data_IF_081075509262
#
_entry.id   IF_081075509262
#
_cell.length_a   1.000
_cell.length_b   1.000
_cell.length_c   1.000
_cell.angle_alpha   90.00
_cell.angle_beta   90.00
_cell.angle_gamma   90.00
#
_symmetry.space_group_name_H-M   'P 1'
#
loop_
_entity.id
_entity.type
_entity.pdbx_description
1 polymer ?
#
# COMPACT_ATOMS: atom_id res chain seq x y z
N UNK A 1 -49.40 13.01 -84.94
CA UNK A 1 -48.89 12.25 -84.01
C UNK A 1 -48.91 12.36 -82.48
N UNK A 2 -49.76 12.11 -81.44
CA UNK A 2 -49.39 11.90 -80.34
C UNK A 2 -50.00 13.38 -79.41
N UNK A 3 -51.34 13.29 -78.58
CA UNK A 3 -51.55 13.57 -77.94
C UNK A 3 -50.40 13.48 -76.07
N UNK A 4 -51.31 14.42 -75.48
CA UNK A 4 -51.82 14.57 -74.33
C UNK A 4 -50.98 15.06 -73.11
N UNK A 5 -50.78 15.33 -71.91
CA UNK A 5 -51.63 15.88 -71.05
C UNK A 5 -50.97 16.27 -69.68
N UNK A 6 -51.00 17.09 -69.69
CA UNK A 6 -51.13 18.05 -67.39
C UNK A 6 -50.05 17.26 -66.53
N UNK A 7 -49.93 18.30 -66.09
CA UNK A 7 -49.91 18.87 -64.40
C UNK A 7 -49.18 18.01 -63.35
N UNK A 8 -48.91 18.35 -62.25
CA UNK A 8 -48.53 18.41 -60.93
C UNK A 8 -47.94 17.09 -60.54
N UNK A 9 -47.82 17.68 -58.94
CA UNK A 9 -47.49 16.78 -57.72
C UNK A 9 -46.64 15.71 -57.61
N UNK A 10 -46.23 15.22 -56.21
CA UNK A 10 -46.14 15.37 -55.20
C UNK A 10 -45.96 13.92 -54.90
N UNK A 11 -45.26 13.63 -53.74
CA UNK A 11 -44.47 12.30 -52.83
C UNK A 11 -43.45 11.58 -53.30
N UNK A 12 -41.89 11.99 -51.97
CA UNK A 12 -41.55 10.87 -51.65
C UNK A 12 -41.17 11.03 -50.27
N UNK A 13 -41.76 10.36 -49.20
CA UNK A 13 -41.92 10.02 -48.34
C UNK A 13 -40.56 9.76 -47.37
N UNK A 14 -39.89 9.96 -46.69
CA UNK A 14 -39.51 9.17 -45.55
C UNK A 14 -38.50 9.67 -44.74
N UNK A 15 -38.59 9.99 -43.09
CA UNK A 15 -37.93 9.51 -42.09
C UNK A 15 -36.94 10.78 -41.32
N UNK A 16 -37.26 11.11 -40.49
CA UNK A 16 -36.61 11.79 -38.89
C UNK A 16 -36.44 12.83 -38.78
N UNK A 17 -37.54 13.37 -37.92
CA UNK A 17 -37.74 14.04 -36.76
C UNK A 17 -36.08 14.71 -36.32
N UNK A 18 -36.19 15.80 -36.34
CA UNK A 18 -34.42 15.87 -35.39
C UNK A 18 -34.89 17.45 -34.52
N UNK A 19 -35.20 16.84 -33.17
CA UNK A 19 -35.76 17.63 -31.92
C UNK A 19 -34.22 18.25 -31.60
N UNK A 20 -34.42 19.15 -31.34
CA UNK A 20 -33.42 20.35 -30.90
C UNK A 20 -33.79 20.94 -28.84
N UNK A 21 -33.28 19.98 -28.09
CA UNK A 21 -33.86 20.10 -26.66
C UNK A 21 -31.91 20.11 -25.74
N UNK A 22 -32.25 21.23 -25.56
CA UNK A 22 -30.94 21.75 -24.64
C UNK A 22 -30.69 20.42 -23.90
N UNK A 23 -29.10 20.02 -24.19
CA UNK A 23 -29.17 19.41 -22.70
C UNK A 23 -27.77 20.32 -22.52
N UNK A 24 -27.60 21.08 -21.30
CA UNK A 24 -26.29 21.37 -20.46
C UNK A 24 -25.55 20.12 -19.72
N UNK A 25 -24.83 19.98 -19.85
CA UNK A 25 -24.08 18.36 -19.17
C UNK A 25 -23.35 19.76 -18.36
N UNK A 26 -24.28 20.03 -17.35
CA UNK A 26 -23.48 20.49 -16.02
C UNK A 26 -22.80 19.41 -15.41
N UNK A 27 -21.06 19.03 -15.79
CA UNK A 27 -20.29 17.81 -15.21
C UNK A 27 -20.61 17.71 -13.83
N UNK A 28 -21.90 17.73 -12.93
CA UNK A 28 -21.01 17.22 -11.46
C UNK A 28 -20.04 16.39 -11.36
N UNK A 29 -18.63 17.13 -11.10
CA UNK A 29 -17.54 16.33 -10.95
C UNK A 29 -17.97 15.88 -9.25
N UNK A 30 -18.60 14.57 -9.41
CA UNK A 30 -18.63 13.54 -7.95
C UNK A 30 -17.13 13.17 -7.72
N UNK A 31 -16.32 14.53 -7.40
CA UNK A 31 -15.58 14.08 -6.49
C UNK A 31 -16.15 13.17 -5.41
N UNK A 32 -16.28 12.46 -5.23
CA UNK A 32 -16.35 11.46 -3.66
C UNK A 32 -15.14 11.97 -2.80
N UNK A 33 -15.40 13.09 -2.35
CA UNK A 33 -15.09 13.88 -0.81
C UNK A 33 -15.10 12.06 0.22
N UNK A 34 -13.59 11.52 0.52
CA UNK A 34 -14.24 11.13 1.54
C UNK A 34 -14.48 11.47 2.53
N UNK A 35 -15.97 12.25 2.65
CA UNK A 35 -16.25 12.33 4.09
C UNK A 35 -15.63 11.88 5.64
N UNK A 36 -14.26 11.80 5.55
CA UNK A 36 -14.49 11.51 6.81
C UNK A 36 -15.04 13.04 7.15
N UNK A 37 -16.44 12.58 7.77
CA UNK A 37 -17.40 13.51 8.18
C UNK A 37 -17.27 13.76 9.92
N UNK A 38 -16.35 12.96 10.97
CA UNK A 38 -15.97 13.15 11.83
C UNK A 38 -15.36 14.37 12.29
N UNK A 39 -15.99 15.37 12.58
CA UNK A 39 -16.06 17.01 13.30
C UNK A 39 -15.13 16.52 14.78
N UNK A 40 -14.46 17.58 15.03
CA UNK A 40 -13.53 17.89 16.11
C UNK A 40 -14.79 16.84 17.65
N UNK A 41 -15.87 17.14 17.41
CA UNK A 41 -16.74 15.89 18.59
C UNK A 41 -16.43 14.84 18.60
N UNK A 42 -15.93 13.89 17.66
CA UNK A 42 -15.38 12.50 17.73
C UNK A 42 -14.17 12.45 19.03
N UNK A 43 -13.68 13.90 18.72
CA UNK A 43 -11.93 13.79 19.98
C UNK A 43 -12.37 14.88 21.48
N UNK A 44 -13.59 15.27 21.59
CA UNK A 44 -14.08 16.25 22.44
C UNK A 44 -14.99 15.23 23.43
N UNK A 45 -15.19 13.85 23.71
CA UNK A 45 -16.03 13.48 24.54
C UNK A 45 -14.67 12.88 25.87
N UNK A 46 -15.46 12.26 26.59
CA UNK A 46 -14.84 11.72 27.17
C UNK A 46 -13.51 10.65 26.94
N UNK A 47 -12.09 10.40 27.38
CA UNK A 47 -11.50 9.21 26.91
C UNK A 47 -11.99 7.88 27.08
N UNK A 48 -11.99 7.73 25.63
CA UNK A 48 -12.17 6.17 25.79
C UNK A 48 -11.03 4.84 25.13
N UNK A 49 -11.03 3.61 25.64
CA UNK A 49 -10.41 3.25 25.25
C UNK A 49 -10.67 1.72 25.07
N UNK A 50 -11.72 0.93 23.81
CA UNK A 50 -12.26 0.14 23.49
C UNK A 50 -11.04 -1.07 22.81
N UNK A 51 -11.07 -2.26 22.91
CA UNK A 51 -10.67 -3.47 22.33
C UNK A 51 -11.03 -4.57 22.11
N UNK A 52 -10.80 -4.67 20.72
CA UNK A 52 -11.42 -5.76 19.94
C UNK A 52 -10.15 -6.85 19.45
N UNK A 53 -10.46 -8.28 19.71
CA UNK A 53 -9.51 -9.13 19.25
C UNK A 53 -10.11 -9.50 17.68
N UNK A 54 -9.17 -9.13 16.91
CA UNK A 54 -9.31 -9.20 15.36
C UNK A 54 -8.59 -11.02 15.10
N UNK A 55 -8.04 -11.90 15.84
CA UNK A 55 -7.17 -12.84 15.68
C UNK A 55 -6.55 -13.39 16.82
N UNK A 56 -7.29 -14.75 17.27
CA UNK A 56 -6.60 -15.35 18.14
C UNK A 56 -5.49 -16.42 18.13
N UNK A 57 -4.87 -16.11 16.97
CA UNK A 57 -3.66 -17.07 16.97
C UNK A 57 -2.43 -16.38 16.50
N UNK A 58 -0.98 -17.12 15.70
CA UNK A 58 0.04 -16.32 15.32
C UNK A 58 0.83 -15.42 15.72
N UNK A 59 1.04 -14.43 15.10
CA UNK A 59 1.92 -13.22 14.90
C UNK A 59 2.13 -12.14 13.59
N UNK A 60 2.60 -10.95 13.55
CA UNK A 60 3.39 -10.50 12.88
C UNK A 60 2.29 -9.54 12.32
N UNK A 61 1.57 -8.13 13.01
CA UNK A 61 0.79 -7.41 12.55
C UNK A 61 1.01 -6.29 12.13
N UNK A 62 0.12 -5.90 11.25
CA UNK A 62 0.45 -4.72 10.75
C UNK A 62 -1.27 -3.97 10.50
N UNK A 63 -1.43 -2.57 10.30
CA UNK A 63 -2.62 -2.38 9.91
C UNK A 63 -2.09 -0.96 9.41
N UNK A 64 -3.18 -0.78 8.02
CA UNK A 64 -3.27 0.32 6.99
C UNK A 64 -4.47 0.69 6.99
N UNK A 65 -4.75 2.26 6.71
CA UNK A 65 -6.29 3.15 6.29
C UNK A 65 -5.74 2.99 4.65
N UNK A 66 -7.21 2.51 3.87
CA UNK A 66 -6.70 2.54 1.99
C UNK A 66 -7.37 3.88 1.45
N UNK A 67 -6.81 4.74 0.31
CA UNK A 67 -7.68 5.93 0.12
C UNK A 67 -8.88 6.20 0.06
N UNK A 68 -9.97 4.57 0.22
CA UNK A 68 -10.82 5.17 0.63
C UNK A 68 -11.46 4.91 2.19
N UNK A 69 -10.74 5.16 2.75
CA UNK A 69 -11.05 4.59 4.92
C UNK A 69 -11.21 4.00 4.59
N UNK A 70 -11.01 2.31 4.28
CA UNK A 70 -11.07 0.52 5.11
C UNK A 70 -9.90 0.54 5.81
N UNK A 71 -9.96 0.02 6.85
CA UNK A 71 -9.27 -0.35 7.60
C UNK A 71 -8.58 -1.61 7.44
N UNK A 72 -7.53 -1.86 7.50
CA UNK A 72 -7.06 -3.21 6.50
C UNK A 72 -5.81 -3.52 7.90
N UNK A 73 -6.39 -4.27 8.58
CA UNK A 73 -5.50 -5.49 9.58
C UNK A 73 -4.87 -6.63 8.81
N UNK A 74 -3.56 -6.89 8.75
CA UNK A 74 -2.94 -7.89 8.24
C UNK A 74 -2.60 -8.81 9.79
N UNK A 75 -2.10 -10.10 9.07
CA UNK A 75 -2.06 -10.82 9.93
C UNK A 75 -1.14 -11.98 9.71
N UNK A 76 -0.27 -12.83 10.61
CA UNK A 76 0.23 -13.94 10.25
C UNK A 76 1.53 -14.22 10.23
N UNK A 77 1.56 -15.73 10.87
CA UNK A 77 3.17 -16.15 10.48
C UNK A 77 3.60 -17.50 9.68
N UNK A 78 2.20 -18.09 9.93
CA UNK A 78 1.88 -19.56 8.73
C UNK A 78 0.74 -19.79 8.10
N UNK A 79 1.14 -18.63 6.86
CA UNK A 79 0.51 -18.13 5.82
C UNK A 79 0.15 -16.89 6.58
N UNK A 80 -0.67 -15.87 5.66
CA UNK A 80 -0.76 -14.53 5.58
C UNK A 80 -2.37 -14.46 5.64
N UNK A 81 -3.15 -13.58 6.54
CA UNK A 81 -4.80 -13.10 6.04
C UNK A 81 -4.62 -11.64 6.68
N UNK A 82 -5.92 -11.41 6.10
CA UNK A 82 -6.41 -9.95 5.85
C UNK A 82 -8.04 -9.88 7.19
N UNK A 83 -8.40 -8.98 7.56
CA UNK A 83 -9.73 -8.39 7.94
C UNK A 83 -9.98 -7.10 7.57
N UNK A 84 -11.29 -6.88 6.86
CA UNK A 84 -11.25 -5.37 6.71
C UNK A 84 -12.66 -4.51 7.27
N UNK A 85 -12.24 -3.35 8.04
CA UNK A 85 -13.57 -2.64 8.24
C UNK A 85 -13.38 -1.60 7.41
N UNK A 86 -14.72 -1.33 7.16
CA UNK A 86 -15.53 -0.24 6.01
C UNK A 86 -15.93 1.03 7.06
N UNK A 87 -15.86 0.94 8.42
CA UNK A 87 -16.56 1.73 9.62
C UNK A 87 -16.08 2.25 10.64
N UNK A 88 -14.30 2.45 10.32
CA UNK A 88 -13.39 3.30 10.79
C UNK A 88 -12.95 2.21 12.65
N UNK A 89 -13.01 1.10 11.78
CA UNK A 89 -12.55 0.08 13.18
C UNK A 89 -13.79 -1.12 13.99
N UNK A 90 -14.88 0.06 13.93
CA UNK A 90 -16.13 -0.47 14.97
C UNK A 90 -16.85 -1.98 14.36
N UNK A 91 -16.70 -2.48 13.16
CA UNK A 91 -17.29 -3.62 12.87
C UNK A 91 -15.77 -4.10 11.81
N UNK A 92 -15.66 -5.57 11.94
CA UNK A 92 -14.76 -6.32 11.21
C UNK A 92 -14.88 -7.53 10.29
N UNK A 93 -15.21 -7.55 9.04
CA UNK A 93 -15.63 -8.83 8.23
C UNK A 93 -14.72 -9.82 8.47
N UNK A 94 -15.41 -11.21 7.79
CA UNK A 94 -14.53 -12.50 7.89
C UNK A 94 -13.10 -11.90 7.09
N UNK A 95 -12.09 -13.63 7.74
CA UNK A 95 -10.50 -13.35 7.18
C UNK A 95 -10.14 -13.64 5.89
N UNK A 96 -9.59 -13.10 5.23
CA UNK A 96 -9.27 -13.03 3.85
C UNK A 96 -8.33 -13.60 3.34
N UNK A 97 -7.41 -14.61 2.98
CA UNK A 97 -6.39 -15.31 2.66
C UNK A 97 -5.72 -14.51 1.64
N UNK A 98 -4.56 -14.18 2.17
CA UNK A 98 -3.74 -13.50 0.76
C UNK A 98 -2.80 -14.26 0.50
N UNK A 99 -1.77 -15.14 1.37
CA UNK A 99 -1.05 -16.46 1.37
C UNK A 99 -1.72 -17.77 1.96
N UNK A 100 -1.26 -18.32 1.62
CA UNK A 100 -1.73 -19.45 2.63
C UNK A 100 -0.38 -21.04 3.22
N UNK A 101 0.83 -19.77 2.98
CA UNK A 101 1.85 -19.81 3.85
C UNK A 101 2.93 -19.00 4.13
N UNK A 102 3.92 -18.70 4.72
CA UNK A 102 4.75 -17.96 5.01
C UNK A 102 4.42 -16.88 6.04
N UNK A 103 5.23 -15.84 6.21
CA UNK A 103 5.72 -14.63 7.18
C UNK A 103 5.18 -13.75 6.16
N UNK A 104 3.92 -13.00 7.23
CA UNK A 104 4.17 -11.80 6.59
C UNK A 104 5.40 -10.63 7.20
N UNK A 105 5.60 -10.10 6.08
CA UNK A 105 6.82 -9.52 6.41
C UNK A 105 6.80 -8.16 6.89
N UNK A 106 5.50 -7.86 7.37
CA UNK A 106 5.30 -5.93 7.73
C UNK A 106 5.48 -5.00 6.51
N UNK A 107 5.27 -3.75 6.96
CA UNK A 107 5.26 -3.16 5.63
C UNK A 107 3.98 -3.48 4.79
N UNK A 108 3.20 -3.37 4.69
CA UNK A 108 1.98 -3.37 3.99
C UNK A 108 1.89 -2.21 3.57
N UNK A 109 1.97 -1.48 2.18
CA UNK A 109 2.23 -0.59 1.58
C UNK A 109 0.98 -0.01 0.54
N UNK A 110 0.15 1.27 1.08
CA UNK A 110 -0.42 1.22 0.39
C UNK A 110 0.00 2.36 -0.74
N UNK A 111 0.14 2.42 -2.25
CA UNK A 111 0.32 2.74 -3.35
C UNK A 111 -1.06 4.03 -3.77
N UNK A 112 -0.69 5.21 -2.09
CA UNK A 112 -2.11 6.23 -2.55
C UNK A 112 -1.83 7.18 -3.91
N UNK A 113 -0.80 6.82 -5.17
CA UNK A 113 -1.20 6.98 -6.18
C UNK A 113 -2.56 6.59 -7.11
N UNK A 114 -2.44 5.13 -6.67
CA UNK A 114 -3.41 4.12 -7.62
C UNK A 114 -4.55 3.97 -6.46
N UNK A 115 -4.75 3.75 -4.97
CA UNK A 115 -5.15 3.04 -4.35
C UNK A 115 -4.75 1.56 -3.72
N UNK A 116 -3.65 1.20 -4.87
CA UNK A 116 -3.65 -0.35 -4.67
C UNK A 116 -2.90 -0.72 -3.20
N UNK A 117 -2.73 -2.00 -3.13
CA UNK A 117 -2.14 -2.46 -1.81
C UNK A 117 -1.25 -3.49 -1.90
N UNK A 118 -0.13 -3.27 -1.54
CA UNK A 118 1.33 -4.42 -1.62
C UNK A 118 0.98 -5.18 0.21
N UNK A 119 1.39 -6.20 0.02
CA UNK A 119 1.28 -7.43 1.17
C UNK A 119 2.65 -7.95 1.00
N UNK A 120 4.12 -8.28 1.64
CA UNK A 120 5.26 -9.04 1.55
C UNK A 120 5.16 -10.43 2.27
N UNK A 121 5.42 -11.28 1.33
CA UNK A 121 5.20 -12.67 2.00
C UNK A 121 6.71 -12.90 1.89
N UNK A 122 7.60 -13.11 3.38
CA UNK A 122 8.71 -14.34 3.54
C UNK A 122 8.27 -15.31 3.21
N UNK A 123 9.08 -16.62 2.87
CA UNK A 123 8.36 -17.98 2.85
C UNK A 123 8.76 -18.55 4.60
N UNK A 124 9.82 -17.87 5.14
CA UNK A 124 9.91 -18.37 6.63
C UNK A 124 10.55 -16.75 7.08
N UNK A 125 11.75 -17.33 7.89
CA UNK A 125 12.24 -16.24 8.94
C UNK A 125 13.59 -15.87 8.03
N UNK A 126 13.86 -14.82 8.05
CA UNK A 126 14.75 -14.02 7.22
C UNK A 126 16.39 -14.86 7.21
N UNK A 127 17.39 -15.19 6.81
CA UNK A 127 17.54 -14.78 5.08
C UNK A 127 16.31 -15.90 4.55
N UNK A 128 15.49 -15.06 3.66
CA UNK A 128 14.27 -16.14 2.86
C UNK A 128 13.88 -15.24 1.51
N UNK A 129 13.45 -16.62 0.65
CA UNK A 129 12.11 -15.83 -0.29
C UNK A 129 11.31 -15.14 -0.13
N UNK A 130 11.33 -14.10 -1.27
CA UNK A 130 9.71 -13.03 -0.57
C UNK A 130 8.90 -13.26 -1.90
N UNK A 131 8.04 -12.94 -1.48
CA UNK A 131 6.57 -13.03 -3.16
C UNK A 131 5.85 -11.36 -2.22
N UNK A 132 5.44 -10.35 -3.32
CA UNK A 132 4.64 -9.39 -3.08
C UNK A 132 2.85 -10.16 -3.35
N UNK A 133 2.13 -10.03 -2.56
CA UNK A 133 0.70 -9.55 -3.52
C UNK A 133 -0.18 -8.48 -3.31
N UNK A 134 -0.67 -7.91 -4.26
CA UNK A 134 -1.19 -6.72 -4.74
C UNK A 134 -2.92 -7.15 -4.23
N UNK A 135 -3.56 -6.25 -3.87
CA UNK A 135 -4.97 -5.88 -4.15
C UNK A 135 -5.18 -4.99 -4.40
N UNK A 136 -6.17 -4.78 -5.55
CA UNK A 136 -6.71 -3.38 -6.49
C UNK A 136 -8.04 -2.73 -5.93
N UNK A 137 -8.47 -3.85 -5.22
CA UNK A 137 -10.00 -4.16 -5.42
C UNK A 137 -10.34 -3.40 -3.41
N UNK A 138 -9.11 -2.67 -2.60
CA UNK A 138 -9.40 -2.34 -1.30
C UNK A 138 -9.43 -3.10 -0.85
N UNK A 139 -8.41 -4.31 -1.14
CA UNK A 139 -8.09 -5.43 -0.08
C UNK A 139 -8.99 -6.63 -0.32
N UNK A 140 -9.97 -6.46 -0.96
CA UNK A 140 -11.26 -7.86 -0.60
C UNK A 140 -10.55 -8.30 -1.62
N UNK A 141 -9.65 -9.04 -2.96
CA UNK A 141 -8.98 -9.96 -3.74
C UNK A 141 -7.10 -9.84 -3.57
N UNK A 142 -6.71 -10.70 -3.35
CA UNK A 142 -5.12 -10.37 -3.63
C UNK A 142 -4.45 -11.61 -4.63
N UNK A 143 -3.50 -10.93 -5.18
CA UNK A 143 -2.96 -11.73 -6.43
C UNK A 143 -1.32 -11.36 -6.34
N UNK A 144 -0.94 -12.74 -6.54
CA UNK A 144 0.92 -12.45 -6.56
C UNK A 144 1.35 -11.75 -8.04
N UNK A 145 2.23 -10.55 -7.68
CA UNK A 145 2.83 -9.65 -8.22
C UNK A 145 4.30 -9.89 -8.54
N UNK A 146 4.41 -10.45 -9.61
CA UNK A 146 5.89 -10.16 -10.23
C UNK A 146 6.46 -8.54 -10.53
N UNK A 147 7.46 -8.87 -9.36
CA UNK A 147 8.41 -7.83 -8.52
C UNK A 147 9.81 -8.48 -8.80
N UNK A 148 10.30 -7.02 -9.48
CA UNK A 148 12.11 -7.11 -9.22
C UNK A 148 12.46 -6.25 -8.22
N UNK A 149 13.22 -6.69 -7.08
CA UNK A 149 13.84 -6.05 -5.81
C UNK A 149 15.34 -5.99 -6.22
N UNK A 150 16.14 -5.15 -6.22
CA UNK A 150 17.42 -4.77 -7.01
C UNK A 150 18.18 -5.08 -5.15
N UNK A 151 19.44 -5.49 -5.27
CA UNK A 151 20.31 -5.48 -4.45
C UNK A 151 20.60 -3.75 -3.90
N UNK A 152 21.33 -3.71 -2.38
CA UNK A 152 22.14 -2.72 -2.03
C UNK A 152 23.05 -2.66 -2.99
N UNK A 153 23.91 -1.45 -2.82
CA UNK A 153 25.54 -0.95 -3.05
C UNK A 153 26.72 -2.08 -2.63
N UNK A 154 26.18 -3.05 -1.90
CA UNK A 154 27.34 -3.95 -1.40
C UNK A 154 26.77 -6.02 -2.22
N UNK A 155 25.93 -5.58 -3.08
CA UNK A 155 25.66 -6.79 -3.13
C UNK A 155 24.60 -7.82 -2.51
N UNK A 156 24.10 -6.72 -1.25
CA UNK A 156 23.07 -7.69 -0.26
C UNK A 156 21.71 -7.25 -0.66
N UNK A 157 21.27 -8.56 -0.43
CA UNK A 157 19.10 -8.38 -0.96
C UNK A 157 18.93 -8.18 0.44
N UNK A 158 17.85 -6.80 0.67
CA UNK A 158 16.78 -6.56 1.58
C UNK A 158 15.91 -7.86 1.85
N UNK A 159 15.71 -7.25 3.44
CA UNK A 159 14.87 -8.11 3.72
C UNK A 159 13.15 -6.97 4.11
N UNK A 160 12.41 -7.89 4.12
CA UNK A 160 10.66 -7.17 4.29
C UNK A 160 10.50 -7.10 5.73
N UNK A 161 11.06 -8.69 6.45
CA UNK A 161 10.16 -8.96 7.84
C UNK A 161 10.48 -7.89 9.01
N UNK A 162 9.31 -7.47 9.53
CA UNK A 162 8.63 -7.10 10.71
C UNK A 162 8.83 -5.51 10.87
N UNK A 163 9.47 -4.83 9.37
CA UNK A 163 9.44 -3.45 9.72
C UNK A 163 7.95 -2.78 9.29
N UNK A 164 7.67 -1.36 9.70
CA UNK A 164 6.35 -1.01 9.79
C UNK A 164 6.09 -0.71 8.61
N UNK A 165 4.48 -0.21 8.34
CA UNK A 165 3.88 0.10 6.71
C UNK A 165 4.78 1.12 6.26
N UNK A 166 4.86 0.93 5.09
CA UNK A 166 5.44 1.74 4.03
C UNK A 166 4.66 3.07 3.37
N UNK A 167 5.20 4.31 2.78
CA UNK A 167 4.54 5.57 2.63
C UNK A 167 4.76 5.56 1.01
N UNK A 168 3.57 6.58 0.88
CA UNK A 168 4.10 7.26 -0.50
C UNK A 168 4.51 8.54 -0.01
N UNK A 169 5.49 8.96 -0.96
CA UNK A 169 5.60 10.17 -0.85
C UNK A 169 5.00 11.43 -1.26
N UNK A 170 4.75 12.52 0.03
CA UNK A 170 3.81 13.53 -0.61
C UNK A 170 4.53 15.04 -0.70
N UNK A 171 5.99 15.21 -0.65
CA UNK A 171 6.66 16.33 -1.07
C UNK A 171 8.00 16.05 -2.13
N UNK A 172 8.43 17.33 -2.36
CA UNK A 172 9.69 17.21 -2.96
C UNK A 172 9.04 16.53 -5.02
N UNK A 173 11.21 16.26 -5.32
CA UNK A 173 10.92 16.12 -6.78
C UNK A 173 10.60 14.47 -6.65
N UNK A 174 10.19 13.86 -5.56
CA UNK A 174 9.95 12.50 -5.28
C UNK A 174 8.60 11.71 -5.14
N UNK A 175 8.09 12.86 -4.89
CA UNK A 175 6.24 12.84 -4.37
C UNK A 175 5.73 11.76 -5.62
N UNK A 176 5.24 10.78 -4.91
CA UNK A 176 4.39 9.40 -5.55
C UNK A 176 5.57 8.12 -5.37
N UNK A 177 6.82 8.29 -5.03
CA UNK A 177 7.44 7.40 -4.82
C UNK A 177 6.60 6.47 -3.64
N UNK A 178 6.73 5.48 -3.84
CA UNK A 178 6.81 4.06 -2.48
C UNK A 178 8.03 4.17 -1.91
N UNK A 179 8.06 3.87 -0.90
CA UNK A 179 9.18 4.05 0.02
C UNK A 179 8.69 3.43 1.76
N UNK A 180 9.88 2.28 2.03
CA UNK A 180 9.58 1.48 2.95
C UNK A 180 10.61 1.14 3.37
N UNK A 181 11.26 0.65 5.00
CA UNK A 181 12.22 0.32 5.90
C UNK A 181 12.41 -1.30 5.48
N UNK A 182 13.89 -1.70 5.18
CA UNK A 182 14.37 -2.84 5.35
C UNK A 182 15.55 -2.90 5.55
N UNK A 183 15.69 -4.38 6.28
CA UNK A 183 17.09 -4.55 6.82
C UNK A 183 17.82 -6.07 6.03
N UNK A 184 18.55 -5.86 6.32
CA UNK A 184 20.05 -6.97 5.72
C UNK A 184 20.24 -8.05 6.85
N UNK A 185 19.53 -8.76 7.15
CA UNK A 185 20.15 -10.15 8.07
C UNK A 185 21.41 -10.98 7.92
N UNK A 186 22.07 -10.87 7.38
CA UNK A 186 23.69 -11.20 7.29
C UNK A 186 22.87 -12.35 6.58
N UNK A 187 24.58 -13.78 5.84
CA UNK A 187 24.13 -14.84 5.28
C UNK A 187 23.47 -15.71 5.88
N UNK A 188 23.05 -15.43 7.21
CA UNK A 188 22.53 -17.07 7.78
C UNK A 188 21.75 -16.35 8.73
N UNK A 189 21.72 -14.85 9.13
CA UNK A 189 20.46 -14.71 9.84
C UNK A 189 21.23 -14.68 11.68
N UNK A 190 20.03 -14.42 12.41
CA UNK A 190 19.98 -14.58 13.90
C UNK A 190 21.40 -13.76 14.67
N UNK A 191 21.49 -13.36 16.10
CA UNK A 191 21.92 -13.09 16.80
C UNK A 191 23.61 -12.74 16.81
N UNK A 192 24.46 -14.15 16.45
CA UNK A 192 25.69 -13.89 16.30
C UNK A 192 25.78 -13.46 14.75
N UNK A 193 25.03 -13.06 14.32
CA UNK A 193 25.63 -11.97 12.89
C UNK A 193 24.84 -10.30 13.30
N UNK A 194 24.58 -10.13 14.38
CA UNK A 194 24.08 -8.68 14.46
C UNK A 194 24.84 -8.22 13.97
N UNK A 195 26.57 -7.65 14.24
CA UNK A 195 27.56 -6.75 13.79
C UNK A 195 27.41 -6.78 12.36
N UNK A 196 27.09 -8.01 11.42
CA UNK A 196 26.77 -7.50 9.77
C UNK A 196 25.26 -6.87 9.22
N UNK A 197 24.42 -7.26 10.66
CA UNK A 197 23.25 -6.55 10.56
C UNK A 197 23.07 -4.91 10.37
N UNK A 198 22.14 -4.48 9.78
CA UNK A 198 22.05 -3.54 9.37
C UNK A 198 20.46 -3.14 8.79
N UNK A 199 19.88 -1.79 8.82
CA UNK A 199 18.69 -1.23 8.10
C UNK A 199 19.34 -0.51 6.83
N UNK A 200 18.14 -0.34 5.80
CA UNK A 200 17.87 0.52 4.80
C UNK A 200 16.77 1.14 4.55
N UNK A 201 16.26 1.06 3.19
CA UNK A 201 15.56 1.58 2.93
C UNK A 201 14.96 1.22 1.36
N UNK A 202 14.08 0.80 0.92
CA UNK A 202 13.69 0.50 -0.69
C UNK A 202 12.47 1.33 -1.28
N UNK A 203 12.84 1.13 -2.22
CA UNK A 203 11.93 2.45 -2.56
C UNK A 203 11.27 2.05 -4.22
N UNK A 204 10.52 1.96 -4.80
CA UNK A 204 9.76 1.89 -5.95
C UNK A 204 8.90 3.53 -6.89
N UNK A 205 9.23 4.13 -7.70
CA UNK A 205 8.79 4.70 -8.95
C UNK A 205 7.52 4.15 -9.84
N UNK A 206 7.78 3.02 -9.49
CA UNK A 206 6.85 2.50 -10.77
C UNK A 206 5.56 1.54 -10.06
N UNK A 207 5.15 1.93 -9.27
CA UNK A 207 4.21 0.98 -8.20
C UNK A 207 4.10 0.58 -7.67
N UNK A 208 5.70 -0.15 -7.50
CA UNK A 208 6.01 -1.44 -6.83
C UNK A 208 6.22 -2.48 -7.63
N UNK A 209 5.89 -2.43 -8.98
CA UNK A 209 6.87 -3.22 -10.05
C UNK A 209 8.73 -3.60 -9.66
N UNK A 210 9.24 -2.79 -9.58
CA UNK A 210 10.50 -2.57 -9.33
C UNK A 210 10.37 -1.55 -8.42
N UNK A 211 11.75 -2.82 -7.37
CA UNK A 211 12.28 -1.58 -6.21
C UNK A 211 13.49 -1.51 -5.67
N UNK A 212 14.05 -0.08 -5.90
CA UNK A 212 15.74 -0.21 -5.52
C UNK A 212 15.93 0.08 -4.46
N UNK A 213 17.04 -0.72 -3.56
CA UNK A 213 18.13 -0.57 -2.22
C UNK A 213 18.70 0.29 -2.17
N UNK A 214 18.57 1.58 -1.19
CA UNK A 214 19.37 2.58 -0.48
C UNK A 214 20.67 1.78 -0.25
N UNK A 215 21.76 2.35 0.09
CA UNK A 215 22.82 2.06 0.88
C UNK A 215 22.40 1.84 2.20
N UNK A 216 23.43 0.61 3.03
CA UNK A 216 23.22 0.77 4.44
C UNK A 216 23.45 1.74 4.97
N UNK A 217 22.26 2.04 5.98
CA UNK A 217 22.35 2.95 7.43
C UNK A 217 23.72 2.71 8.07
N UNK A 218 23.99 3.80 8.84
CA UNK A 218 25.26 3.48 8.94
C UNK A 218 25.45 2.94 10.55
N UNK A 219 24.35 2.55 11.09
CA UNK A 219 24.16 1.49 12.43
C UNK A 219 24.14 0.26 11.65
N UNK A 220 25.27 -0.82 12.60
CA UNK A 220 24.85 -2.21 12.85
C UNK A 220 24.07 -2.52 13.82
N UNK A 221 23.95 -3.91 13.73
CA UNK A 221 22.83 -4.47 15.01
C UNK A 221 21.43 -4.67 14.85
N UNK A 222 21.21 -3.08 14.01
CA UNK A 222 19.37 -2.12 13.70
C UNK A 222 18.77 -2.97 13.12
N UNK A 223 17.34 -3.65 13.65
CA UNK A 223 16.40 -4.30 13.45
C UNK A 223 15.26 -4.08 12.61
N UNK A 224 14.06 -4.25 12.70
CA UNK A 224 12.75 -3.63 12.68
C UNK A 224 12.92 -2.11 12.61
N UNK A 225 11.95 -1.41 11.42
CA UNK A 225 12.21 -0.01 11.42
C UNK A 225 11.19 0.45 11.06
N UNK A 226 10.44 1.61 11.14
CA UNK A 226 9.50 2.54 10.91
C UNK A 226 10.17 4.02 10.08
N UNK A 227 9.40 4.34 9.03
CA UNK A 227 9.77 5.86 9.00
C UNK A 227 8.28 6.92 8.29
N UNK A 228 8.55 8.01 8.54
CA UNK A 228 7.54 9.24 8.49
C UNK A 228 8.28 9.90 7.27
N UNK A 229 7.14 10.25 6.66
CA UNK A 229 7.70 12.05 5.86
C UNK A 229 7.18 13.18 6.56
N UNK A 230 8.39 14.29 6.83
CA UNK A 230 7.93 15.22 7.70
C UNK A 230 7.32 16.44 6.95
N UNK A 231 6.61 17.33 7.13
CA UNK A 231 6.02 18.58 6.44
C UNK A 231 7.06 19.36 5.51
N UNK A 232 8.36 19.11 5.85
CA UNK A 232 9.68 19.68 4.91
C UNK A 232 9.73 18.74 3.86
N UNK A 233 9.81 17.88 3.77
CA UNK A 233 10.02 16.06 2.87
C UNK A 233 11.31 15.47 3.26
N UNK A 234 11.63 15.89 4.67
CA UNK A 234 12.64 14.89 4.45
C UNK A 234 12.18 13.53 5.12
N UNK A 235 12.60 12.85 5.26
CA UNK A 235 12.34 11.29 6.05
C UNK A 235 12.76 11.30 7.17
N UNK A 236 12.20 11.01 8.03
CA UNK A 236 12.39 10.79 9.60
C UNK A 236 12.35 8.97 9.84
N UNK A 237 13.43 8.70 9.91
CA UNK A 237 13.69 7.05 9.80
C UNK A 237 13.97 6.39 11.35
N UNK A 238 13.35 5.38 12.30
CA UNK A 238 13.54 5.18 13.38
C UNK A 238 13.73 3.64 13.09
N UNK A 239 14.74 2.73 13.77
CA UNK A 239 15.40 1.57 14.11
C UNK A 239 15.08 1.25 15.46
N UNK A 240 14.40 -0.05 15.76
CA UNK A 240 15.32 -0.93 16.75
C UNK A 240 16.17 -1.62 16.52
N UNK A 241 17.08 -1.67 17.58
CA UNK A 241 18.48 -2.25 17.94
C UNK A 241 18.23 -3.27 18.41
N UNK A 242 19.14 -4.61 18.23
CA UNK A 242 19.42 -5.37 18.94
C UNK A 242 20.63 -5.69 19.31
N UNK A 243 21.74 -4.97 19.06
CA UNK A 243 23.04 -5.11 19.66
C UNK A 243 23.52 -4.17 20.36
N UNK A 244 23.75 -4.61 21.35
CA UNK A 244 24.17 -3.38 23.15
C UNK A 244 26.04 -3.15 22.89
N UNK A 245 26.46 -3.99 21.94
CA UNK A 245 28.02 -3.73 21.94
C UNK A 245 28.26 -2.77 21.24
N UNK A 246 27.65 -1.94 20.04
CA UNK A 246 27.81 -0.72 19.51
C UNK A 246 29.20 -0.35 19.87
N UNK A 247 29.91 -0.05 18.46
CA UNK A 247 30.89 1.03 18.53
C UNK A 247 30.16 2.44 18.16
N UNK A 248 30.74 3.37 19.34
CA UNK A 248 30.39 4.93 20.08
C UNK A 248 30.38 5.59 18.29
N UNK A 249 28.91 5.80 17.58
CA UNK A 249 28.93 6.74 16.49
C UNK A 249 28.94 8.02 16.79
N UNK A 250 30.59 8.50 17.03
CA UNK A 250 30.93 10.05 17.19
C UNK A 250 30.61 11.14 15.94
N UNK A 251 29.79 10.81 15.29
CA UNK A 251 28.71 11.45 13.87
C UNK A 251 28.31 12.70 14.22
#
# INVERSE_FOLDING_TARGET
MEHKVWRTNVLAEMNHLRSVVTALLVVTGLSVASRADDGLEAFLGKPVFEKQRLFDDQRYPNIVVTTRGTVVAVWGNDGVVVRRSEDGGRTWGGAITVSEKGYHGGGTTVDENSGDLLVFVEDRQPPAPLTVYRSRDDGKTWRVQATVIGKDTNGNTPSMHMNEHGITLLHGKHKGRLLRPTRYYGPNGGGAEWPLQYTNAIYSDDGGKSWRTSSPFPEKGTGEATLVELSDGRIYYNSRVHWSERPRNNG
#
